data_IF_661141852111
#
_entry.id   IF_661141852111
#
_cell.length_a   1.000
_cell.length_b   1.000
_cell.length_c   1.000
_cell.angle_alpha   90.00
_cell.angle_beta   90.00
_cell.angle_gamma   90.00
#
_symmetry.space_group_name_H-M   'P 1'
#
loop_
_entity.id
_entity.type
_entity.pdbx_description
1 polymer ?
#
# COMPACT_ATOMS: atom_id res chain seq x y z
N UNK A 1 -2.85 7.75 -35.07
CA UNK A 1 -2.96 6.91 -34.96
C UNK A 1 -3.83 6.66 -36.24
N UNK A 2 -4.23 7.13 -37.41
CA UNK A 2 -4.63 6.84 -38.66
C UNK A 2 -6.20 6.63 -38.61
N UNK A 3 -6.67 6.30 -37.09
CA UNK A 3 -8.12 5.60 -36.91
C UNK A 3 -9.50 6.56 -37.58
N UNK A 4 -10.33 6.86 -38.14
CA UNK A 4 -11.96 7.33 -38.59
C UNK A 4 -12.33 7.54 -37.52
N UNK A 5 -13.20 8.60 -37.36
CA UNK A 5 -13.46 9.01 -35.88
C UNK A 5 -14.84 7.97 -35.44
N UNK A 6 -15.26 7.20 -36.48
CA UNK A 6 -16.51 6.47 -35.72
C UNK A 6 -15.75 5.12 -34.99
N UNK A 7 -14.29 5.00 -35.86
CA UNK A 7 -13.75 3.33 -34.66
C UNK A 7 -13.20 4.45 -33.63
N UNK A 8 -13.10 5.12 -33.43
CA UNK A 8 -12.46 6.02 -32.25
C UNK A 8 -13.38 6.33 -31.50
N UNK A 9 -14.58 6.55 -31.66
CA UNK A 9 -15.95 6.76 -30.77
C UNK A 9 -16.30 4.95 -30.33
N UNK A 10 -16.53 4.02 -31.17
CA UNK A 10 -16.68 2.88 -30.73
C UNK A 10 -16.04 2.34 -29.89
N UNK A 11 -14.62 2.25 -30.13
CA UNK A 11 -13.38 2.07 -28.91
C UNK A 11 -13.64 2.21 -27.34
N UNK A 12 -13.58 3.91 -27.45
CA UNK A 12 -14.10 4.38 -26.44
C UNK A 12 -15.59 3.93 -25.20
N UNK A 13 -16.27 4.03 -26.19
CA UNK A 13 -17.42 3.12 -25.60
C UNK A 13 -17.12 2.16 -25.19
N UNK A 14 -16.32 1.18 -25.71
CA UNK A 14 -16.19 -0.24 -25.63
C UNK A 14 -15.52 -0.15 -24.19
N UNK A 15 -14.28 0.36 -24.04
CA UNK A 15 -13.52 0.69 -22.92
C UNK A 15 -14.33 1.38 -21.79
N UNK A 16 -15.04 2.43 -22.24
CA UNK A 16 -16.02 3.26 -21.15
C UNK A 16 -16.70 1.80 -20.37
N UNK A 17 -17.30 1.03 -21.06
CA UNK A 17 -18.11 0.47 -20.34
C UNK A 17 -17.47 -0.88 -20.06
N UNK A 18 -16.31 -1.43 -20.59
CA UNK A 18 -15.81 -2.48 -20.24
C UNK A 18 -15.01 -2.31 -18.32
N UNK A 19 -14.73 -0.80 -18.24
CA UNK A 19 -13.85 -0.38 -16.97
C UNK A 19 -15.17 0.39 -16.23
N UNK A 20 -16.11 0.04 -16.21
CA UNK A 20 -17.62 0.95 -15.84
C UNK A 20 -17.26 2.59 -15.33
N UNK A 21 -16.82 3.09 -15.95
CA UNK A 21 -16.27 4.61 -16.23
C UNK A 21 -17.45 5.75 -16.63
N UNK A 22 -18.46 4.77 -17.22
CA UNK A 22 -19.93 5.91 -17.48
C UNK A 22 -20.16 6.50 -16.16
N UNK A 23 -20.32 6.53 -15.01
CA UNK A 23 -21.00 6.91 -14.18
C UNK A 23 -20.06 8.60 -14.15
N UNK A 24 -18.53 8.76 -14.43
CA UNK A 24 -17.91 9.74 -14.37
C UNK A 24 -17.05 9.99 -15.49
N UNK A 25 -17.55 9.83 -16.49
CA UNK A 25 -17.20 9.85 -17.67
C UNK A 25 -17.07 11.22 -18.33
N UNK A 26 -17.91 12.24 -17.58
CA UNK A 26 -17.95 13.22 -17.92
C UNK A 26 -17.64 14.53 -16.64
N UNK A 27 -16.43 14.02 -15.62
CA UNK A 27 -15.86 14.67 -14.76
C UNK A 27 -15.09 15.01 -15.05
N UNK A 28 -14.27 16.12 -14.23
CA UNK A 28 -12.85 17.02 -14.72
C UNK A 28 -12.05 15.78 -13.71
N UNK A 29 -10.76 15.88 -14.53
CA UNK A 29 -9.97 14.59 -14.22
C UNK A 29 -9.03 15.15 -12.77
N UNK A 30 -9.65 16.47 -12.43
CA UNK A 30 -9.01 16.88 -11.05
C UNK A 30 -9.70 16.64 -9.99
N UNK A 31 -10.75 15.91 -10.23
CA UNK A 31 -11.98 15.48 -9.41
C UNK A 31 -11.74 14.00 -8.94
N UNK A 32 -11.62 13.56 -9.96
CA UNK A 32 -11.39 11.56 -9.68
C UNK A 32 -10.26 11.34 -8.58
N UNK A 33 -10.56 10.46 -7.87
CA UNK A 33 -9.84 10.03 -7.17
C UNK A 33 -8.75 9.00 -7.65
N UNK A 34 -7.41 8.91 -6.71
CA UNK A 34 -6.37 8.32 -7.47
C UNK A 34 -6.11 6.48 -8.17
N UNK A 35 -7.42 5.87 -7.56
CA UNK A 35 -7.86 4.66 -8.12
C UNK A 35 -8.64 4.87 -9.25
N UNK A 36 -9.48 5.97 -9.55
CA UNK A 36 -9.95 6.57 -10.87
C UNK A 36 -9.19 6.94 -12.07
N UNK A 37 -8.21 7.89 -11.01
CA UNK A 37 -7.34 8.38 -11.86
C UNK A 37 -6.43 7.25 -13.14
N UNK A 38 -5.83 6.03 -11.87
CA UNK A 38 -5.03 4.99 -12.34
C UNK A 38 -5.59 4.01 -13.09
N UNK A 39 -7.25 3.62 -13.21
CA UNK A 39 -8.10 3.46 -14.05
C UNK A 39 -7.85 3.97 -15.35
N UNK A 40 -8.05 4.80 -15.59
CA UNK A 40 -8.26 6.11 -16.64
C UNK A 40 -6.74 5.98 -17.48
N UNK A 41 -6.07 5.75 -16.66
CA UNK A 41 -5.34 5.78 -17.29
C UNK A 41 -4.88 4.32 -18.17
N UNK A 42 -5.13 3.06 -17.44
CA UNK A 42 -5.34 1.95 -17.95
C UNK A 42 -6.11 1.97 -20.05
N UNK A 43 -7.79 2.24 -18.83
CA UNK A 43 -8.16 2.44 -20.08
C UNK A 43 -7.78 3.16 -21.46
N UNK A 44 -7.19 4.21 -20.96
CA UNK A 44 -6.50 4.98 -22.37
C UNK A 44 -5.88 4.29 -23.25
N UNK A 45 -4.70 3.77 -22.48
CA UNK A 45 -3.97 2.85 -22.94
C UNK A 45 -4.71 1.16 -24.17
N UNK A 46 -5.83 0.69 -22.95
CA UNK A 46 -6.23 -0.52 -23.63
C UNK A 46 -7.68 0.00 -24.67
N UNK A 47 -7.59 1.56 -25.12
CA UNK A 47 -8.19 1.78 -26.09
C UNK A 47 -7.62 1.54 -27.93
N UNK A 48 -6.26 1.45 -27.80
CA UNK A 48 -5.63 0.97 -28.21
C UNK A 48 -5.42 -0.78 -28.44
N UNK A 49 -5.81 -1.16 -28.35
CA UNK A 49 -6.10 -3.08 -28.24
C UNK A 49 -4.41 -3.20 -28.22
N UNK A 50 -3.67 -3.22 -27.55
CA UNK A 50 -2.29 -3.61 -27.25
C UNK A 50 -2.32 -5.04 -27.57
N UNK A 51 -1.37 -5.51 -27.75
CA UNK A 51 -1.24 -7.17 -27.81
C UNK A 51 -0.42 -7.15 -26.53
N UNK A 52 0.80 -6.78 -26.07
CA UNK A 52 1.53 -6.36 -25.19
C UNK A 52 1.16 -5.17 -24.02
N UNK A 53 1.20 -5.35 -22.73
CA UNK A 53 0.58 -3.92 -21.66
C UNK A 53 1.83 -4.34 -20.40
N UNK A 54 2.29 -3.33 -20.80
CA UNK A 54 3.70 -3.31 -19.64
C UNK A 54 3.62 -2.36 -18.63
N UNK A 55 3.52 -2.55 -17.59
CA UNK A 55 2.89 -1.57 -15.98
C UNK A 55 3.98 -1.96 -15.20
N UNK A 56 4.90 -0.78 -14.80
CA UNK A 56 5.60 -0.56 -13.97
C UNK A 56 5.06 -0.16 -12.11
N UNK A 57 4.52 -0.92 -11.39
CA UNK A 57 4.35 -0.61 -9.97
C UNK A 57 3.07 0.20 -9.97
N UNK A 58 2.41 -0.21 -10.83
CA UNK A 58 1.16 0.55 -10.88
C UNK A 58 0.19 0.81 -9.92
N UNK A 59 -0.02 -0.23 -8.79
CA UNK A 59 -0.69 0.24 -7.92
C UNK A 59 0.25 0.68 -6.68
N UNK A 60 1.43 1.46 -6.77
CA UNK A 60 2.20 2.02 -5.68
C UNK A 60 1.27 3.38 -4.72
N UNK A 61 0.82 3.67 -5.74
CA UNK A 61 0.05 4.78 -5.14
C UNK A 61 -1.13 4.97 -4.75
N UNK A 62 -1.59 3.68 -4.91
CA UNK A 62 -2.91 3.14 -4.30
C UNK A 62 -3.29 2.87 -2.64
N UNK A 63 -4.35 2.81 -2.60
CA UNK A 63 -4.56 2.23 -1.38
C UNK A 63 -5.24 1.04 -1.52
N UNK A 64 -5.15 0.34 -0.59
CA UNK A 64 -5.12 -1.14 -0.72
C UNK A 64 -6.52 -2.32 -1.23
N UNK A 65 -7.87 -1.65 -1.30
CA UNK A 65 -8.74 -1.44 -2.18
C UNK A 65 -8.71 -1.45 -3.27
N UNK A 66 -8.25 0.00 -3.26
CA UNK A 66 -7.84 0.35 -5.12
C UNK A 66 -7.12 -0.23 -5.74
N UNK A 67 -5.78 -0.87 -5.51
CA UNK A 67 -5.12 -1.65 -5.51
C UNK A 67 -5.30 -3.65 -6.15
N UNK A 68 -6.17 -3.95 -5.11
CA UNK A 68 -7.05 -5.09 -5.09
C UNK A 68 -7.43 -5.01 -6.14
N UNK A 69 -8.74 -3.75 -6.78
CA UNK A 69 -9.59 -3.72 -7.94
C UNK A 69 -8.83 -3.88 -9.28
N UNK A 70 -7.64 -3.36 -8.99
CA UNK A 70 -6.79 -2.77 -10.34
C UNK A 70 -6.16 -3.89 -10.86
N UNK A 71 -5.83 -4.77 -9.36
CA UNK A 71 -5.18 -6.35 -10.23
C UNK A 71 -5.90 -7.03 -10.66
N UNK A 72 -7.12 -6.89 -10.05
CA UNK A 72 -8.38 -7.87 -10.50
C UNK A 72 -8.55 -7.76 -11.66
N UNK A 73 -9.11 -6.45 -12.33
CA UNK A 73 -8.95 -5.40 -13.72
C UNK A 73 -7.93 -6.18 -14.34
N UNK A 74 -6.96 -6.11 -14.17
CA UNK A 74 -5.51 -6.67 -14.59
C UNK A 74 -5.86 -8.04 -15.88
N UNK A 75 -6.17 -8.98 -14.40
CA UNK A 75 -6.50 -10.16 -14.23
C UNK A 75 -7.74 -10.75 -15.64
N UNK A 76 -8.99 -9.49 -15.51
CA UNK A 76 -9.89 -9.77 -16.39
C UNK A 76 -9.67 -8.96 -17.53
N UNK A 77 -8.64 -8.40 -17.96
CA UNK A 77 -8.11 -8.08 -19.53
C UNK A 77 -7.38 -8.86 -19.85
N UNK A 78 -6.47 -9.66 -18.86
CA UNK A 78 -5.65 -10.93 -19.79
C UNK A 78 -6.69 -12.00 -20.01
N UNK A 79 -7.48 -12.77 -19.77
CA UNK A 79 -8.32 -13.78 -19.79
C UNK A 79 -9.48 -12.88 -20.58
N UNK A 80 -9.88 -12.33 -20.66
CA UNK A 80 -11.56 -11.74 -21.75
C UNK A 80 -10.85 -11.18 -23.04
N UNK A 81 -9.50 -10.33 -22.98
CA UNK A 81 -9.30 -9.35 -24.02
C UNK A 81 -8.08 -10.02 -24.50
N UNK A 82 -7.28 -11.48 -24.04
CA UNK A 82 -6.27 -11.79 -24.50
C UNK A 82 -4.84 -11.41 -24.46
N UNK A 83 -4.72 -9.67 -23.90
CA UNK A 83 -4.01 -9.08 -23.92
C UNK A 83 -2.83 -9.78 -22.64
N UNK A 84 -1.32 -9.73 -22.94
CA UNK A 84 -0.32 -10.33 -22.71
C UNK A 84 0.17 -9.55 -21.71
N UNK A 85 0.35 -9.84 -20.38
CA UNK A 85 0.56 -9.06 -19.42
C UNK A 85 2.30 -8.53 -18.75
N UNK A 86 3.21 -8.15 -18.99
CA UNK A 86 3.84 -7.81 -17.67
C UNK A 86 4.03 -6.76 -16.48
N UNK A 87 4.13 -6.87 -15.55
CA UNK A 87 4.06 -6.37 -14.64
C UNK A 87 4.89 -6.21 -13.68
N UNK A 88 5.60 -4.92 -13.24
CA UNK A 88 6.39 -5.11 -12.00
C UNK A 88 5.48 -4.73 -10.86
N UNK A 89 5.82 -5.77 -9.53
CA UNK A 89 4.59 -5.01 -8.01
C UNK A 89 5.42 -5.79 -7.02
N UNK A 90 4.68 -4.84 -6.08
CA UNK A 90 5.44 -5.49 -4.70
C UNK A 90 4.19 -5.66 -3.83
N UNK A 91 2.90 -6.19 -4.26
CA UNK A 91 1.83 -6.35 -3.93
C UNK A 91 2.03 -8.24 -4.17
N UNK A 92 2.64 -8.69 -3.61
CA UNK A 92 2.70 -10.45 -4.07
C UNK A 92 1.91 -11.43 -3.74
N UNK A 93 1.11 -11.00 -2.64
CA UNK A 93 0.05 -11.72 -2.53
C UNK A 93 -1.17 -11.82 -3.43
N UNK A 94 -1.33 -10.77 -4.08
CA UNK A 94 -2.71 -10.65 -5.28
C UNK A 94 -1.80 -10.97 -6.35
N UNK A 95 -1.02 -10.12 -6.82
CA UNK A 95 -0.03 -10.98 -8.10
C UNK A 95 0.25 -12.09 -8.32
N UNK A 96 0.92 -12.82 -7.74
CA UNK A 96 1.17 -14.22 -7.64
C UNK A 96 -0.41 -14.81 -7.91
N UNK A 97 -1.42 -14.80 -7.37
CA UNK A 97 -3.12 -15.14 -8.29
C UNK A 97 -3.39 -15.38 -9.44
N UNK A 98 -2.72 -14.30 -9.98
CA UNK A 98 -2.73 -13.73 -11.48
C UNK A 98 -1.80 -14.25 -12.71
N UNK A 99 -0.78 -14.22 -11.81
CA UNK A 99 0.65 -14.70 -12.40
C UNK A 99 0.79 -16.15 -13.29
N UNK A 100 0.68 -16.08 -14.37
CA UNK A 100 0.97 -17.32 -15.21
C UNK A 100 2.63 -17.86 -14.76
N UNK A 101 3.23 -16.69 -14.54
CA UNK A 101 5.11 -17.15 -14.68
C UNK A 101 5.42 -15.75 -14.25
N UNK A 102 6.29 -16.30 -13.03
CA UNK A 102 7.35 -15.04 -12.12
C UNK A 102 8.35 -15.36 -12.79
N UNK A 103 9.16 -13.79 -12.68
CA UNK A 103 10.81 -13.83 -12.66
C UNK A 103 11.05 -12.54 -11.71
N UNK A 104 12.38 -13.65 -11.04
CA UNK A 104 12.77 -12.72 -10.07
C UNK A 104 14.40 -12.69 -10.43
N UNK A 105 14.57 -10.98 -10.20
CA UNK A 105 15.43 -10.51 -10.43
C UNK A 105 16.31 -9.75 -9.22
N UNK A 106 17.73 -9.93 -8.98
CA UNK A 106 18.37 -9.59 -7.86
C UNK A 106 19.86 -9.04 -8.66
N UNK A 107 20.02 -7.63 -8.36
CA UNK A 107 21.23 -6.71 -8.94
C UNK A 107 21.54 -7.22 -10.25
N UNK A 108 20.65 -6.52 -10.89
CA UNK A 108 20.16 -6.31 -12.21
C UNK A 108 19.95 -7.77 -12.96
N UNK A 109 20.43 -9.28 -12.64
CA UNK A 109 20.18 -10.39 -13.25
C UNK A 109 18.87 -11.12 -12.76
N UNK A 110 18.98 -12.10 -13.88
CA UNK A 110 17.43 -12.93 -13.60
C UNK A 110 17.91 -14.07 -12.65
N UNK A 111 17.65 -14.58 -11.12
CA UNK A 111 17.71 -15.27 -10.21
C UNK A 111 17.27 -16.43 -10.83
N UNK A 112 15.75 -16.28 -10.87
CA UNK A 112 14.95 -17.46 -11.42
C UNK A 112 13.80 -17.10 -12.33
N UNK A 113 13.09 -18.20 -12.87
CA UNK A 113 11.65 -17.88 -13.47
C UNK A 113 10.81 -19.29 -13.61
N UNK A 114 10.06 -19.23 -13.33
CA UNK A 114 8.67 -20.27 -13.13
C UNK A 114 7.60 -19.76 -12.98
N UNK A 115 6.36 -20.68 -12.76
CA UNK A 115 5.38 -21.13 -12.20
C UNK A 115 5.73 -20.23 -10.63
N UNK A 116 4.22 -19.38 -10.10
CA UNK A 116 4.65 -18.63 -8.68
C UNK A 116 5.49 -19.92 -7.66
N UNK A 117 4.62 -21.72 -7.85
CA UNK A 117 4.66 -22.55 -6.96
C UNK A 117 6.22 -22.80 -7.44
N UNK A 118 6.71 -22.87 -8.10
CA UNK A 118 8.41 -22.99 -8.62
C UNK A 118 9.09 -22.25 -7.85
N UNK A 119 8.91 -20.83 -7.88
CA UNK A 119 9.78 -19.32 -7.74
C UNK A 119 9.50 -19.44 -6.55
N UNK A 120 8.83 -19.86 -5.53
CA UNK A 120 8.32 -19.64 -4.41
C UNK A 120 9.18 -20.90 -3.50
N UNK A 121 9.55 -22.33 -3.77
CA UNK A 121 10.41 -23.32 -3.55
C UNK A 121 11.42 -22.69 -3.71
N UNK A 122 12.22 -22.73 -5.05
CA UNK A 122 13.08 -22.08 -5.35
C UNK A 122 14.05 -21.17 -4.60
N UNK A 123 13.35 -19.65 -4.08
CA UNK A 123 13.75 -18.71 -3.41
C UNK A 123 13.44 -19.29 -1.46
N UNK A 124 12.84 -20.25 -1.53
CA UNK A 124 12.86 -21.24 0.15
C UNK A 124 14.51 -21.72 0.63
N UNK A 125 14.31 -22.90 -1.29
CA UNK A 125 15.74 -23.66 -0.77
C UNK A 125 17.01 -22.98 -1.11
N UNK A 126 16.91 -21.83 -1.87
CA UNK A 126 18.26 -20.65 -1.62
C UNK A 126 18.61 -19.85 -0.75
N UNK A 127 17.33 -19.92 0.26
CA UNK A 127 17.43 -18.95 1.73
C UNK A 127 17.29 -17.57 1.39
N UNK A 128 17.15 -17.14 0.06
CA UNK A 128 16.93 -15.80 -0.47
C UNK A 128 16.29 -14.49 0.43
N UNK A 129 16.53 -13.67 1.09
CA UNK A 129 15.63 -12.87 1.61
C UNK A 129 14.37 -11.97 0.91
N UNK A 130 14.17 -12.22 -0.06
CA UNK A 130 13.10 -11.83 -1.22
C UNK A 130 11.91 -12.79 -0.64
N UNK A 131 12.36 -14.01 -0.29
CA UNK A 131 11.26 -14.97 0.38
C UNK A 131 10.39 -14.17 1.35
N UNK A 132 10.69 -13.57 2.27
CA UNK A 132 9.76 -12.93 3.29
C UNK A 132 8.74 -12.01 2.46
N UNK A 133 9.14 -11.62 1.00
CA UNK A 133 7.61 -10.76 0.89
C UNK A 133 6.84 -11.64 0.05
N UNK A 134 7.34 -12.95 -0.05
CA UNK A 134 6.12 -14.25 -0.72
C UNK A 134 4.60 -14.11 0.35
N UNK A 135 4.13 -14.66 -0.84
CA UNK A 135 2.23 -15.21 0.27
C UNK A 135 2.63 -15.45 1.38
N UNK A 136 1.72 -15.34 1.95
CA UNK A 136 1.32 -15.61 3.19
C UNK A 136 1.36 -17.56 3.13
N UNK A 137 0.60 -18.37 2.95
CA UNK A 137 0.78 -19.64 2.27
C UNK A 137 1.77 -20.07 1.91
N UNK A 138 2.53 -19.34 1.14
CA UNK A 138 3.79 -20.08 1.12
C UNK A 138 5.01 -19.91 2.23
N UNK A 139 5.05 -18.76 2.91
CA UNK A 139 5.40 -18.43 4.31
C UNK A 139 5.42 -19.71 5.14
N UNK A 140 3.96 -19.70 5.11
CA UNK A 140 3.36 -20.64 6.54
C UNK A 140 3.76 -22.35 5.80
N UNK A 141 3.70 -22.34 4.59
CA UNK A 141 4.34 -24.13 4.30
C UNK A 141 5.65 -24.05 4.12
N UNK A 142 6.70 -22.73 4.21
CA UNK A 142 8.09 -23.02 4.61
C UNK A 142 8.54 -23.08 5.63
N UNK A 143 7.74 -22.56 6.43
CA UNK A 143 8.29 -23.26 7.86
C UNK A 143 7.72 -24.45 8.55
N UNK A 144 7.24 -25.27 7.77
CA UNK A 144 7.22 -26.49 7.97
C UNK A 144 8.06 -27.28 7.20
N UNK A 145 8.07 -28.62 7.30
CA UNK A 145 8.86 -29.74 6.77
C UNK A 145 8.05 -30.43 5.81
N UNK A 146 7.12 -29.68 5.21
CA UNK A 146 6.30 -30.42 4.44
C UNK A 146 6.98 -30.67 2.84
N UNK A 147 7.19 -31.40 2.19
CA UNK A 147 7.34 -31.62 0.73
C UNK A 147 5.81 -31.72 -0.17
N UNK A 148 5.08 -31.36 0.30
CA UNK A 148 3.99 -31.04 -0.58
C UNK A 148 4.20 -29.88 -1.43
N UNK A 149 3.53 -29.24 -2.79
CA UNK A 149 3.68 -28.18 -3.71
C UNK A 149 3.62 -26.77 -3.05
N UNK A 150 4.14 -26.06 -2.78
CA UNK A 150 4.23 -24.82 -2.54
C UNK A 150 3.19 -24.10 -2.76
N UNK A 151 1.83 -23.84 -1.59
CA UNK A 151 0.68 -23.35 -1.97
C UNK A 151 0.62 -21.82 -2.65
N UNK A 152 -0.15 -21.55 -3.55
CA UNK A 152 -0.04 -19.81 -4.00
C UNK A 152 -1.26 -19.12 -3.27
N UNK A 153 -1.88 -19.64 -3.41
CA UNK A 153 -3.40 -18.81 -2.73
C UNK A 153 -3.98 -19.14 -1.45
N UNK A 154 -4.80 -18.20 -0.70
CA UNK A 154 -5.34 -18.50 0.81
C UNK A 154 -5.92 -19.74 0.39
N UNK A 155 -6.53 -20.32 -0.86
CA UNK A 155 -7.11 -21.67 -0.72
C UNK A 155 -6.60 -23.02 -0.68
N UNK A 156 -5.35 -22.88 -1.30
CA UNK A 156 -4.49 -23.19 -1.45
C UNK A 156 -3.99 -23.76 -0.46
N UNK A 157 -2.93 -22.72 0.57
CA UNK A 157 -2.85 -22.84 2.00
C UNK A 157 -3.57 -23.68 2.58
N UNK A 158 -4.72 -23.38 2.88
CA UNK A 158 -5.73 -23.91 3.72
C UNK A 158 -5.81 -25.14 3.30
N UNK A 159 -6.42 -25.81 2.03
CA UNK A 159 -6.26 -27.31 1.97
C UNK A 159 -5.09 -28.15 2.19
N UNK A 160 -3.84 -27.23 2.05
CA UNK A 160 -2.25 -27.97 2.29
C UNK A 160 -2.37 -28.02 4.08
N UNK A 161 -2.51 -27.08 4.96
CA UNK A 161 -2.84 -27.46 5.97
C UNK A 161 -3.74 -28.36 6.52
N UNK A 162 -4.95 -28.17 6.11
CA UNK A 162 -5.88 -29.24 6.30
C UNK A 162 -5.63 -30.55 6.18
N UNK A 163 -4.22 -30.85 5.31
CA UNK A 163 -3.69 -32.33 5.06
C UNK A 163 -2.82 -32.28 5.61
N UNK A 164 -1.87 -31.29 6.23
CA UNK A 164 -0.86 -31.39 6.64
C UNK A 164 -1.23 -31.31 8.51
N UNK A 165 -2.35 -31.21 8.80
CA UNK A 165 -3.20 -31.29 10.28
C UNK A 165 -3.41 -33.03 10.66
N UNK A 166 -3.63 -33.64 10.05
CA UNK A 166 -3.81 -34.72 9.85
C UNK A 166 -3.25 -35.91 10.46
N UNK A 167 -1.74 -35.17 10.08
CA UNK A 167 -0.47 -36.14 10.58
C UNK A 167 0.44 -35.66 11.15
N UNK A 168 0.14 -34.59 11.98
CA UNK A 168 0.97 -33.67 12.29
C UNK A 168 0.05 -32.91 13.57
N UNK A 169 0.49 -32.88 15.04
CA UNK A 169 -0.06 -32.35 16.09
C UNK A 169 -0.04 -30.75 15.82
N UNK A 170 -0.83 -29.94 15.52
CA UNK A 170 -0.71 -28.40 15.43
C UNK A 170 -0.85 -27.98 17.42
N UNK A 171 0.53 -27.26 17.28
CA UNK A 171 0.36 -26.20 18.92
C UNK A 171 -0.59 -25.36 18.75
N UNK A 172 -0.89 -25.02 20.19
CA UNK A 172 -2.23 -24.29 20.53
C UNK A 172 -1.90 -22.77 20.25
N UNK A 173 -2.64 -21.81 19.53
CA UNK A 173 -2.59 -20.48 19.52
C UNK A 173 -1.91 -20.00 20.72
N UNK A 174 -0.71 -19.69 20.67
CA UNK A 174 -0.64 -18.63 21.86
C UNK A 174 -1.65 -17.54 22.34
N UNK A 175 -1.90 -17.48 23.55
CA UNK A 175 -3.07 -16.81 24.06
C UNK A 175 -2.34 -14.87 24.19
N UNK A 176 -3.14 -14.32 23.38
CA UNK A 176 -3.03 -12.69 22.97
C UNK A 176 -2.76 -12.30 24.37
N UNK A 177 -1.52 -11.59 24.90
CA UNK A 177 -1.33 -10.70 25.85
C UNK A 177 -2.55 -9.41 25.32
N UNK A 178 -3.22 -9.50 25.91
CA UNK A 178 -4.62 -7.88 25.66
C UNK A 178 -3.21 -6.81 25.72
N UNK A 179 -2.90 -6.12 25.31
CA UNK A 179 -1.73 -4.94 25.45
C UNK A 179 -3.38 -3.81 25.47
N UNK A 180 -3.87 -3.93 26.69
CA UNK A 180 -4.94 -2.47 27.12
C UNK A 180 -3.70 -1.60 27.68
N UNK A 181 -4.09 -0.27 27.12
CA UNK A 181 -2.81 0.91 27.06
C UNK A 181 -3.76 1.18 28.60
N UNK A 182 -3.01 1.03 29.20
CA UNK A 182 -2.75 1.12 30.98
C UNK A 182 -1.91 2.57 31.16
N UNK A 183 -1.37 3.19 30.13
CA UNK A 183 -0.90 4.22 30.32
C UNK A 183 -1.06 5.79 30.48
N UNK A 184 -0.94 6.83 30.91
CA UNK A 184 -1.02 7.94 31.01
C UNK A 184 -1.75 8.91 29.81
N UNK A 185 -2.37 9.28 29.88
CA UNK A 185 -2.75 9.63 28.12
C UNK A 185 -2.06 10.84 27.78
N UNK A 186 -1.43 10.55 26.54
CA UNK A 186 -0.68 11.65 26.02
C UNK A 186 -1.16 12.39 24.67
N UNK A 187 -2.02 11.87 24.43
CA UNK A 187 -3.12 12.97 23.42
C UNK A 187 -4.59 12.70 24.42
N UNK A 188 -4.85 13.73 23.62
CA UNK A 188 -7.01 13.43 24.11
C UNK A 188 -7.61 14.67 22.88
N UNK A 189 -7.99 13.96 21.96
CA UNK A 189 -9.05 14.69 20.96
C UNK A 189 -10.69 14.37 21.28
N UNK A 190 -11.14 15.33 21.33
CA UNK A 190 -13.03 15.30 21.58
C UNK A 190 -13.54 15.92 20.36
N UNK A 191 -14.14 15.36 20.03
CA UNK A 191 -15.19 16.22 18.82
C UNK A 191 -14.46 16.63 17.79
N UNK A 192 -13.40 16.32 17.35
CA UNK A 192 -12.80 17.49 16.39
C UNK A 192 -13.43 17.44 14.91
N UNK A 193 -13.63 18.91 14.69
CA UNK A 193 -13.81 19.04 13.22
C UNK A 193 -13.09 20.12 12.57
N UNK A 194 -12.91 19.60 11.04
CA UNK A 194 -12.02 20.64 9.89
C UNK A 194 -12.74 20.27 8.94
N UNK A 195 -12.58 21.72 8.25
CA UNK A 195 -12.22 21.61 6.79
C UNK A 195 -11.19 22.64 6.00
N UNK A 196 -11.02 22.53 5.23
CA UNK A 196 -9.54 23.07 4.26
C UNK A 196 -10.34 25.20 4.29
N UNK A 197 -11.71 25.13 3.87
CA UNK A 197 -12.20 26.34 3.47
C UNK A 197 -13.49 26.44 4.03
N UNK A 198 -14.10 27.72 4.13
CA UNK A 198 -15.59 27.79 4.59
C UNK A 198 -16.55 26.99 3.80
N UNK A 199 -16.22 26.96 2.89
CA UNK A 199 -17.17 26.77 1.43
C UNK A 199 -16.95 25.32 1.26
N UNK A 200 -15.74 24.39 1.61
CA UNK A 200 -16.01 23.11 1.56
C UNK A 200 -16.17 22.47 2.67
N UNK A 201 -16.50 20.67 1.88
CA UNK A 201 -16.84 20.00 2.82
C UNK A 201 -16.15 19.60 4.28
N UNK A 202 -16.92 18.88 5.25
CA UNK A 202 -16.12 18.59 6.16
C UNK A 202 -14.95 17.81 5.71
N UNK A 203 -13.83 17.21 6.13
CA UNK A 203 -12.69 16.63 5.61
C UNK A 203 -12.76 15.54 7.63
N UNK A 204 -12.50 16.25 8.32
CA UNK A 204 -12.51 15.35 9.76
C UNK A 204 -13.98 15.98 10.46
N UNK A 205 -14.74 14.95 10.83
CA UNK A 205 -16.00 15.11 11.29
C UNK A 205 -16.44 14.47 12.44
N UNK A 206 -16.17 15.03 13.91
CA UNK A 206 -16.35 14.90 14.94
C UNK A 206 -15.36 13.65 15.67
N UNK A 207 -14.36 13.78 15.32
CA UNK A 207 -12.92 12.66 15.67
C UNK A 207 -12.64 12.79 17.05
N UNK A 208 -13.44 12.02 17.25
CA UNK A 208 -12.84 11.31 18.83
C UNK A 208 -11.86 10.17 19.34
N UNK A 209 -10.64 10.25 19.68
CA UNK A 209 -9.37 9.20 20.22
C UNK A 209 -8.54 9.46 21.53
N UNK A 210 -8.08 8.54 21.77
CA UNK A 210 -7.23 9.23 22.95
C UNK A 210 -5.60 8.15 22.75
N UNK A 211 -4.74 8.61 22.67
CA UNK A 211 -3.63 7.87 22.89
C UNK A 211 -3.03 7.82 23.88
N UNK A 212 -2.06 6.87 24.56
CA UNK A 212 -1.73 6.41 25.84
C UNK A 212 -0.22 6.48 25.88
N UNK A 213 0.33 6.71 27.07
CA UNK A 213 2.40 6.53 26.69
C UNK A 213 2.84 5.27 26.62
N UNK A 214 3.37 5.22 25.77
CA UNK A 214 3.59 3.77 25.19
C UNK A 214 2.96 2.93 23.86
N UNK A 215 1.58 3.33 23.69
CA UNK A 215 0.74 3.30 23.02
C UNK A 215 1.21 2.96 21.62
N UNK A 216 0.74 1.87 20.27
CA UNK A 216 1.15 2.27 18.93
C UNK A 216 -0.18 1.91 18.03
N UNK A 217 -0.85 2.94 18.06
CA UNK A 217 -2.06 3.16 17.38
C UNK A 217 -2.00 3.16 15.75
N UNK A 218 -2.32 2.51 14.88
CA UNK A 218 -2.71 2.21 13.38
C UNK A 218 -3.70 2.93 12.91
N UNK A 219 -3.92 4.43 12.28
CA UNK A 219 -4.94 4.54 11.90
C UNK A 219 -5.09 4.05 10.02
N UNK A 220 -6.35 3.53 9.82
CA UNK A 220 -6.38 3.10 8.50
C UNK A 220 -7.73 3.73 7.74
N UNK A 221 -7.61 3.57 6.69
CA UNK A 221 -8.84 3.91 5.47
C UNK A 221 -8.26 4.39 4.26
N UNK A 222 -9.13 4.23 3.07
CA UNK A 222 -9.04 4.38 2.11
C UNK A 222 -8.47 5.65 1.89
N UNK A 223 -8.02 5.64 0.19
CA UNK A 223 -7.87 7.20 0.22
C UNK A 223 -8.59 8.66 0.37
N UNK A 224 -8.68 9.70 0.65
CA UNK A 224 -9.74 10.91 0.86
C UNK A 224 -10.13 10.57 2.16
N UNK A 225 -10.36 9.72 2.61
CA UNK A 225 -10.85 9.79 4.23
C UNK A 225 -10.20 10.48 5.32
N UNK A 226 -9.42 11.11 5.48
CA UNK A 226 -9.11 12.64 6.01
C UNK A 226 -7.91 12.27 7.00
N UNK A 227 -7.21 10.67 6.55
CA UNK A 227 -6.00 10.56 7.58
C UNK A 227 -5.01 11.67 7.63
N UNK A 228 -4.36 11.73 6.82
CA UNK A 228 -3.27 13.35 6.63
C UNK A 228 -3.66 14.45 7.24
N UNK A 229 -4.79 14.53 6.79
CA UNK A 229 -5.38 15.92 7.83
C UNK A 229 -5.84 15.67 9.56
N UNK A 230 -5.79 14.54 9.70
CA UNK A 230 -6.01 14.07 11.22
C UNK A 230 -4.88 14.06 11.95
N UNK A 231 -3.11 13.57 11.53
CA UNK A 231 -2.28 13.54 11.72
C UNK A 231 -1.46 15.07 11.65
N UNK A 232 -2.11 15.59 10.98
CA UNK A 232 -1.97 17.52 10.45
C UNK A 232 -2.79 18.24 11.77
N UNK A 233 -3.73 17.52 11.98
CA UNK A 233 -4.39 18.14 13.37
C UNK A 233 -3.59 17.54 14.37
N UNK A 234 -3.50 16.15 14.96
CA UNK A 234 -2.92 16.22 15.98
C UNK A 234 -1.29 16.34 15.61
N UNK A 235 -0.46 16.78 15.22
CA UNK A 235 0.79 17.47 14.85
C UNK A 235 0.34 18.88 15.02
N UNK A 236 -0.64 19.81 15.46
CA UNK A 236 -0.64 21.27 15.15
C UNK A 236 -0.58 21.64 13.94
N UNK A 237 -0.56 21.18 13.12
CA UNK A 237 0.19 21.96 11.66
C UNK A 237 -1.28 22.44 11.28
N UNK A 238 -2.30 21.94 11.37
CA UNK A 238 -3.61 22.49 11.32
C UNK A 238 -4.65 22.90 12.53
N UNK A 239 -5.57 23.72 12.74
CA UNK A 239 -6.38 24.24 13.80
C UNK A 239 -8.02 23.41 13.29
N UNK A 240 -8.74 22.74 14.25
CA UNK A 240 -10.10 22.06 13.95
C UNK A 240 -11.11 23.64 14.43
N UNK A 241 -12.21 23.64 13.99
CA UNK A 241 -12.74 24.41 13.72
C UNK A 241 -13.65 24.66 14.97
N UNK A 242 -13.53 23.53 15.47
CA UNK A 242 -14.43 22.77 16.04
C UNK A 242 -13.93 21.72 17.18
N UNK A 243 -14.29 21.19 18.39
CA UNK A 243 -13.61 20.48 19.19
C UNK A 243 -12.54 20.64 20.28
N UNK A 244 -11.83 19.87 20.71
CA UNK A 244 -10.91 20.00 21.52
C UNK A 244 -9.85 19.04 21.44
N UNK A 245 -8.26 19.48 21.11
CA UNK A 245 -6.83 18.63 21.03
C UNK A 245 -6.12 19.39 22.20
N UNK A 246 -6.01 18.12 23.56
CA UNK A 246 -4.91 18.22 24.22
C UNK A 246 -3.42 17.19 23.71
N UNK A 247 -2.32 18.11 23.75
CA UNK A 247 -1.10 16.91 23.91
C UNK A 247 -0.53 17.28 24.58
N UNK A 248 0.56 16.45 25.45
CA UNK A 248 1.36 16.26 26.95
C UNK A 248 2.84 15.93 26.05
N UNK A 249 3.41 16.85 26.24
CA UNK A 249 4.92 16.61 25.05
C UNK A 249 4.72 17.01 23.88
N UNK A 250 6.09 16.69 23.69
CA UNK A 250 6.44 17.22 22.25
C UNK A 250 6.37 16.41 21.21
N UNK A 251 6.07 17.09 20.05
CA UNK A 251 5.09 16.30 18.52
C UNK A 251 6.04 16.19 17.70
N UNK A 252 6.47 15.34 16.82
CA UNK A 252 7.08 14.71 15.60
C UNK A 252 6.04 14.28 14.75
N UNK A 253 6.17 15.23 13.40
CA UNK A 253 5.76 14.69 11.94
C UNK A 253 6.31 14.03 11.02
N UNK A 254 6.32 12.97 10.81
CA UNK A 254 7.01 12.43 9.23
C UNK A 254 5.94 12.63 7.96
N UNK A 255 5.86 13.46 7.09
CA UNK A 255 5.01 13.51 6.10
C UNK A 255 5.38 12.34 5.04
N UNK A 256 3.71 12.41 4.66
CA UNK A 256 4.44 11.03 3.48
C UNK A 256 5.05 11.03 2.19
N UNK A 257 5.43 12.66 2.29
CA UNK A 257 6.94 12.59 0.67
C UNK A 257 8.10 13.07 2.02
N UNK A 258 9.14 12.43 2.23
CA UNK A 258 10.20 12.89 2.79
C UNK A 258 11.01 13.50 2.09
N UNK A 259 10.90 14.20 1.05
CA UNK A 259 11.88 15.20 0.18
C UNK A 259 10.80 16.47 1.07
N UNK A 260 9.73 16.47 1.11
CA UNK A 260 9.10 17.78 1.95
C UNK A 260 10.43 18.41 3.48
N UNK A 261 10.80 17.21 3.73
CA UNK A 261 11.86 17.82 5.13
C UNK A 261 13.28 18.00 4.61
N UNK A 262 13.68 17.37 3.84
CA UNK A 262 15.24 17.66 3.19
C UNK A 262 14.99 19.19 2.69
N UNK A 263 16.27 19.72 3.40
CA UNK A 263 16.30 21.40 3.29
C UNK A 263 17.70 21.66 2.95
N UNK A 264 18.68 20.39 3.21
CA UNK A 264 20.11 20.99 3.04
C UNK A 264 20.83 19.50 2.27
N UNK A 265 21.81 19.70 1.08
CA UNK A 265 22.54 18.93 0.95
C UNK A 265 22.91 17.53 1.32
N UNK A 266 23.47 17.22 2.37
CA UNK A 266 23.91 16.11 3.08
C UNK A 266 23.31 15.65 3.98
N UNK A 267 23.06 14.56 4.20
CA UNK A 267 22.54 13.81 5.57
C UNK A 267 23.31 14.44 6.79
N UNK A 268 24.30 14.81 7.18
CA UNK A 268 24.88 15.56 8.10
C UNK A 268 24.51 16.38 8.44
N UNK A 269 24.12 17.98 7.17
CA UNK A 269 23.78 18.89 7.12
C UNK A 269 21.98 19.04 7.75
N UNK A 270 21.44 18.15 6.76
CA UNK A 270 20.18 18.14 7.65
C UNK A 270 19.89 17.63 8.99
N UNK A 271 20.67 16.80 9.60
CA UNK A 271 20.12 16.13 10.63
C UNK A 271 20.44 17.68 11.86
N UNK A 272 21.71 18.38 11.32
CA UNK A 272 22.17 19.44 12.07
C UNK A 272 20.96 20.58 12.16
N UNK A 273 20.45 20.96 10.96
CA UNK A 273 19.02 21.80 10.78
C UNK A 273 18.10 21.67 11.66
N UNK A 274 17.72 20.27 12.06
CA UNK A 274 16.85 20.20 12.65
C UNK A 274 17.12 19.96 14.37
N UNK A 275 18.31 20.03 14.89
CA UNK A 275 18.61 20.45 16.23
C UNK A 275 18.58 21.86 16.36
N UNK A 276 17.63 22.05 18.18
CA UNK A 276 17.62 23.24 18.08
C UNK A 276 18.91 23.73 18.38
N UNK A 277 18.91 25.75 17.95
CA UNK A 277 20.09 26.41 17.95
C UNK A 277 21.07 26.00 19.48
N UNK A 278 21.63 25.68 19.87
CA UNK A 278 22.59 25.10 20.71
C UNK A 278 23.99 25.17 20.42
N UNK A 279 25.00 25.40 21.22
CA UNK A 279 26.43 25.70 21.14
C UNK A 279 26.88 24.42 21.35
N UNK A 280 26.08 22.91 21.29
CA UNK A 280 26.59 21.21 21.50
C UNK A 280 25.49 20.53 20.24
N UNK A 281 25.52 21.41 19.62
CA UNK A 281 24.96 20.34 18.12
C UNK A 281 25.76 19.17 17.61
N UNK A 282 27.19 19.94 17.39
CA UNK A 282 28.23 18.88 16.63
C UNK A 282 28.30 17.78 17.63
N UNK A 283 28.41 17.80 18.69
CA UNK A 283 28.34 17.05 19.93
C UNK A 283 27.62 15.87 20.24
N UNK A 284 26.05 16.30 20.22
CA UNK A 284 24.69 15.95 20.44
C UNK A 284 24.64 14.92 18.99
N UNK A 285 25.42 15.41 17.73
CA UNK A 285 25.18 14.39 16.61
C UNK A 285 25.83 13.80 16.87
N UNK A 286 27.43 13.71 17.07
CA UNK A 286 28.20 12.70 17.37
C UNK A 286 27.45 11.80 18.32
N UNK A 287 27.08 11.66 19.39
CA UNK A 287 26.52 10.72 20.68
C UNK A 287 25.24 10.03 19.70
N UNK A 288 25.01 10.81 18.94
CA UNK A 288 23.24 10.14 18.03
C UNK A 288 24.03 8.92 16.91
N UNK A 289 24.96 9.03 16.04
CA UNK A 289 25.32 8.58 15.24
C UNK A 289 26.66 7.63 15.31
N UNK A 290 27.21 7.61 16.73
CA UNK A 290 28.30 6.71 17.28
C UNK A 290 27.16 5.54 17.64
#
# INVERSE_FOLDING_TARGET
LGYDTPTIRRRVAEMASFFGIQTWFYKSVTELSGGQKQLLNLASVMVLQPKVLILDEPTSQLDPIAASDFLATLGKINRELGTTILLTEHRLEEAFSFASRVAVMDGGKLLCTGTPAEVGAELKSSGNAMFLAMPAAMRIWAASDSKATCPISVCDGRNWLLDYAKTHELRPVPEEKKNTPNGETVVSARELWFKYDKDLPDVVKGLSLELHKGEFLTLLGGNGTGKTTTLKLLARLQRPYRGELTITGSVGMLPQNPKALFVKSTVRADLLEILPKSERKTERLAQVVS
#
